data_IF_159692261908
#
_entry.id   IF_159692261908
#
_cell.length_a   1.000
_cell.length_b   1.000
_cell.length_c   1.000
_cell.angle_alpha   90.00
_cell.angle_beta   90.00
_cell.angle_gamma   90.00
#
_symmetry.space_group_name_H-M   'P 1'
#
loop_
_entity.id
_entity.type
_entity.pdbx_description
1 polymer ?
#
# COMPACT_ATOMS: atom_id res chain seq x y z
N UNK A 1 -32.39 -0.10 -4.47
CA UNK A 1 -32.34 0.35 -2.73
C UNK A 1 -31.27 1.25 -2.39
N UNK A 2 -30.65 2.09 -1.87
CA UNK A 2 -29.65 2.52 -0.95
C UNK A 2 -29.41 1.64 0.29
N UNK A 3 -28.59 0.59 0.74
CA UNK A 3 -28.05 0.08 0.86
C UNK A 3 -27.42 0.20 2.68
N UNK A 4 -27.04 -0.05 3.63
CA UNK A 4 -26.25 0.34 4.25
C UNK A 4 -25.35 1.64 4.15
N UNK A 5 -24.92 2.79 4.67
CA UNK A 5 -24.47 4.10 3.82
C UNK A 5 -22.88 3.73 4.44
N UNK A 6 -23.26 3.29 5.87
CA UNK A 6 -22.22 2.91 6.45
C UNK A 6 -20.97 2.00 5.99
N UNK A 7 -21.25 1.00 6.05
CA UNK A 7 -20.79 -0.45 5.04
C UNK A 7 -20.42 0.12 3.84
N UNK A 8 -20.95 0.56 3.01
CA UNK A 8 -20.37 1.03 1.47
C UNK A 8 -19.29 2.42 1.85
N UNK A 9 -19.37 2.97 2.49
CA UNK A 9 -17.86 4.03 2.93
C UNK A 9 -16.80 3.35 3.29
N UNK A 10 -17.24 2.62 4.10
CA UNK A 10 -15.77 1.49 4.60
C UNK A 10 -15.14 0.80 3.92
N UNK A 11 -16.23 -0.08 3.00
CA UNK A 11 -16.07 -1.36 2.32
C UNK A 11 -16.41 -1.26 0.91
N UNK A 12 -16.68 -0.12 0.21
CA UNK A 12 -16.56 0.49 -1.39
C UNK A 12 -16.09 1.81 -1.55
N UNK A 13 -15.61 2.23 -0.63
CA UNK A 13 -14.78 4.17 -1.18
C UNK A 13 -13.15 3.94 -0.89
N UNK A 14 -12.76 4.14 -2.25
CA UNK A 14 -11.23 4.39 -2.23
C UNK A 14 -10.53 5.50 -2.39
N UNK A 15 -11.19 7.00 -1.88
CA UNK A 15 -10.72 8.23 -1.94
C UNK A 15 -11.38 8.91 -3.26
N UNK A 16 -11.95 8.38 -4.12
CA UNK A 16 -11.75 8.62 -5.43
C UNK A 16 -12.73 9.75 -5.69
N UNK A 17 -14.19 9.20 -4.86
CA UNK A 17 -15.94 10.16 -4.65
C UNK A 17 -15.28 11.45 -3.33
N UNK A 18 -14.25 11.80 -2.79
CA UNK A 18 -14.36 12.65 -1.98
C UNK A 18 -14.38 13.64 -2.90
N UNK A 19 -15.49 14.64 -2.26
CA UNK A 19 -15.52 16.32 -3.07
C UNK A 19 -14.56 17.15 -2.41
N UNK A 20 -14.69 17.56 -1.25
CA UNK A 20 -14.03 18.08 -0.51
C UNK A 20 -13.14 17.25 0.68
N UNK A 21 -12.01 17.75 1.33
CA UNK A 21 -11.34 18.04 2.28
C UNK A 21 -10.99 19.12 3.11
N UNK A 22 -11.12 19.41 4.49
CA UNK A 22 -10.88 20.52 5.00
C UNK A 22 -9.96 20.25 6.67
N UNK A 23 -8.97 20.97 6.47
CA UNK A 23 -7.92 20.87 7.70
C UNK A 23 -7.60 22.18 8.35
N UNK A 24 -8.13 22.02 9.75
CA UNK A 24 -7.91 23.39 10.91
C UNK A 24 -8.66 24.45 9.70
N UNK A 25 -9.79 24.21 9.37
CA UNK A 25 -10.40 25.30 8.43
C UNK A 25 -10.63 25.35 7.47
N UNK A 26 -8.98 25.06 6.61
CA UNK A 26 -8.61 25.85 5.73
C UNK A 26 -8.85 24.14 4.69
N UNK A 27 -9.83 24.86 3.56
CA UNK A 27 -9.69 23.52 2.36
C UNK A 27 -8.58 23.47 1.73
N UNK A 28 -7.87 22.03 1.78
CA UNK A 28 -6.83 21.77 0.75
C UNK A 28 -7.70 20.85 -0.27
N UNK A 29 -8.41 20.43 -0.73
CA UNK A 29 -8.98 19.70 -1.49
C UNK A 29 -10.91 19.99 -2.23
N UNK A 30 -10.60 20.16 -2.98
CA UNK A 30 -11.87 20.38 -3.30
C UNK A 30 -12.13 20.18 -5.26
N UNK A 31 -13.28 19.45 -5.69
CA UNK A 31 -13.67 18.52 -7.17
C UNK A 31 -12.86 17.96 -7.46
N UNK A 32 -11.89 17.10 -6.60
CA UNK A 32 -10.31 16.48 -6.90
C UNK A 32 -9.40 17.34 -7.24
N UNK A 33 -9.53 18.33 -6.85
CA UNK A 33 -7.98 18.85 -7.32
C UNK A 33 -7.12 19.38 -5.93
N UNK A 34 -6.16 19.43 -5.48
CA UNK A 34 -5.38 20.48 -4.42
C UNK A 34 -5.28 21.71 -4.35
N UNK A 35 -5.68 22.12 -3.07
CA UNK A 35 -5.83 24.17 -3.11
C UNK A 35 -4.82 24.44 -2.51
N UNK A 36 -3.74 23.57 -2.14
CA UNK A 36 -2.50 24.27 -0.94
C UNK A 36 -1.27 23.96 -1.65
N UNK A 37 -1.39 23.00 -3.22
CA UNK A 37 -0.04 22.92 -3.64
C UNK A 37 -0.16 22.90 -5.11
N UNK A 38 0.83 23.22 -6.39
CA UNK A 38 0.77 22.90 -6.88
C UNK A 38 1.20 21.45 -7.66
N UNK A 39 0.10 20.56 -8.08
CA UNK A 39 0.29 18.80 -8.31
C UNK A 39 0.74 18.96 -9.75
N UNK A 40 1.02 19.69 -10.53
CA UNK A 40 1.67 19.46 -11.67
C UNK A 40 3.41 19.57 -11.45
N UNK A 41 3.46 20.74 -10.75
CA UNK A 41 4.94 21.27 -10.61
C UNK A 41 5.75 20.25 -9.40
N UNK A 42 4.94 19.68 -8.35
CA UNK A 42 5.32 18.64 -7.30
C UNK A 42 5.55 17.10 -8.47
N UNK A 43 4.80 16.91 -9.29
CA UNK A 43 5.50 15.47 -9.93
C UNK A 43 6.02 15.46 -11.46
N UNK A 44 6.22 17.00 -11.90
CA UNK A 44 7.59 17.61 -12.43
C UNK A 44 8.91 17.61 -11.53
N UNK A 45 8.96 17.63 -10.25
CA UNK A 45 10.31 17.65 -9.40
C UNK A 45 10.33 16.09 -9.35
N UNK A 46 9.58 15.39 -8.95
CA UNK A 46 9.67 13.96 -8.56
C UNK A 46 9.93 13.30 -9.74
N UNK A 47 9.56 13.67 -10.97
CA UNK A 47 9.83 13.11 -12.15
C UNK A 47 11.43 13.44 -12.63
N UNK A 48 12.07 14.19 -12.47
CA UNK A 48 13.22 14.93 -12.28
C UNK A 48 14.05 14.13 -11.68
N UNK A 49 13.75 14.18 -10.28
CA UNK A 49 14.53 13.45 -9.12
C UNK A 49 14.54 12.22 -9.15
N UNK A 50 13.81 11.08 -9.70
CA UNK A 50 13.26 9.78 -9.01
C UNK A 50 14.49 9.07 -9.95
N UNK A 51 14.83 9.61 -10.96
CA UNK A 51 15.83 8.53 -11.71
C UNK A 51 16.88 8.43 -10.89
N UNK A 52 17.65 9.44 -10.36
CA UNK A 52 18.65 9.62 -10.07
C UNK A 52 18.82 8.98 -8.55
N UNK A 53 17.85 8.74 -7.89
CA UNK A 53 17.64 8.03 -6.23
C UNK A 53 17.36 6.93 -7.09
N UNK A 54 16.80 6.45 -8.42
CA UNK A 54 16.29 5.04 -8.45
C UNK A 54 17.91 4.36 -8.97
N UNK A 55 18.68 4.97 -9.47
CA UNK A 55 19.92 4.33 -9.78
C UNK A 55 20.61 4.10 -9.02
N UNK A 56 20.66 4.87 -7.42
CA UNK A 56 21.68 4.81 -6.26
C UNK A 56 20.76 3.69 -5.43
N UNK A 57 19.67 3.80 -5.75
CA UNK A 57 18.90 2.37 -4.71
C UNK A 57 19.03 1.24 -5.55
N UNK A 58 19.68 1.45 -6.64
CA UNK A 58 19.86 -0.28 -7.19
C UNK A 58 20.78 -1.15 -7.02
N UNK A 59 22.03 -0.16 -6.23
CA UNK A 59 23.28 -0.55 -6.03
C UNK A 59 22.94 -0.99 -4.38
N UNK A 60 21.83 -0.60 -4.01
CA UNK A 60 21.34 -0.76 -2.73
C UNK A 60 20.91 -2.47 -2.73
N UNK A 61 20.17 -1.87 -3.44
CA UNK A 61 19.83 -3.52 -3.59
C UNK A 61 20.51 -4.84 -4.38
N UNK A 62 21.25 -4.60 -4.82
CA UNK A 62 22.59 -5.20 -5.62
C UNK A 62 23.16 -5.95 -4.42
N UNK A 63 23.24 -4.98 -3.39
CA UNK A 63 24.27 -5.62 -2.43
C UNK A 63 23.16 -6.09 -1.04
N UNK A 64 21.76 -5.69 -1.11
CA UNK A 64 21.31 -6.51 -0.58
C UNK A 64 20.51 -7.68 -1.36
N UNK A 65 20.56 -8.06 -2.37
CA UNK A 65 20.18 -9.66 -2.46
C UNK A 65 20.47 -10.29 -2.52
N UNK A 66 21.86 -10.70 -1.62
CA UNK A 66 22.80 -11.77 -0.53
C UNK A 66 21.82 -12.25 0.63
N UNK A 67 20.69 -10.79 1.13
CA UNK A 67 19.22 -11.05 2.04
C UNK A 67 18.56 -12.33 1.36
N UNK A 68 18.06 -12.05 0.42
CA UNK A 68 16.98 -12.44 -0.45
C UNK A 68 16.86 -14.17 0.15
N UNK A 69 17.90 -14.98 0.03
CA UNK A 69 17.61 -16.60 0.36
C UNK A 69 17.29 -16.64 2.20
N UNK A 70 17.71 -15.94 2.64
CA UNK A 70 17.71 -16.08 4.46
C UNK A 70 16.63 -15.22 4.56
N UNK A 71 15.83 -14.36 3.92
CA UNK A 71 14.16 -13.76 4.34
C UNK A 71 13.27 -14.67 3.32
N UNK A 72 13.85 -15.35 2.36
CA UNK A 72 12.89 -16.16 2.10
C UNK A 72 12.83 -17.66 2.78
N UNK A 73 13.57 -18.12 3.76
CA UNK A 73 14.23 -19.37 4.14
C UNK A 73 12.92 -18.70 5.85
N UNK A 74 13.39 -17.54 6.83
CA UNK A 74 12.40 -16.93 7.59
C UNK A 74 11.26 -17.14 7.50
N UNK A 75 10.65 -16.92 6.02
CA UNK A 75 9.04 -16.36 5.57
C UNK A 75 8.65 -17.98 5.88
N UNK A 76 9.60 -18.60 4.92
CA UNK A 76 9.00 -20.30 4.60
C UNK A 76 9.33 -20.87 6.26
N UNK A 77 9.94 -20.36 7.34
CA UNK A 77 9.73 -21.70 8.74
C UNK A 77 8.80 -20.69 9.04
N UNK A 78 8.49 -19.50 9.28
CA UNK A 78 7.11 -18.92 10.16
C UNK A 78 6.11 -18.77 9.78
N UNK A 79 6.02 -19.33 8.11
CA UNK A 79 4.66 -19.93 7.67
C UNK A 79 4.07 -20.65 8.12
N UNK A 80 5.42 -22.12 7.81
CA UNK A 80 5.27 -23.35 8.17
C UNK A 80 5.14 -23.52 9.42
N UNK A 81 5.35 -22.86 11.13
CA UNK A 81 5.20 -23.29 12.13
C UNK A 81 3.20 -23.12 12.35
N UNK A 82 3.50 -24.44 12.86
CA UNK A 82 1.75 -24.44 13.29
C UNK A 82 1.92 -23.16 15.02
N UNK A 83 0.69 -22.67 14.81
CA UNK A 83 0.47 -21.72 16.28
C UNK A 83 -1.03 -22.06 16.57
N UNK A 84 -1.51 -23.09 15.99
CA UNK A 84 -2.75 -22.89 16.28
C UNK A 84 -3.96 -22.46 16.07
N UNK A 85 -3.93 -21.63 15.18
CA UNK A 85 -4.82 -20.91 14.37
C UNK A 85 -4.05 -20.76 12.48
N UNK A 86 -5.41 -20.95 11.37
CA UNK A 86 -5.40 -20.38 10.26
C UNK A 86 -4.94 -18.86 10.03
N UNK A 87 -3.74 -19.05 9.50
CA UNK A 87 -3.06 -17.41 8.84
C UNK A 87 -3.76 -17.24 7.69
N UNK A 88 -4.40 -17.59 7.14
CA UNK A 88 -5.19 -17.04 5.59
C UNK A 88 -6.74 -16.76 6.14
N UNK A 89 -7.13 -15.66 5.22
CA UNK A 89 -8.93 -15.33 5.57
C UNK A 89 -8.97 -15.69 4.44
N UNK A 90 -9.86 -15.79 3.62
CA UNK A 90 -10.61 -15.74 2.64
C UNK A 90 -11.17 -17.20 2.01
N UNK A 91 -12.15 -16.60 0.79
CA UNK A 91 -12.02 -17.88 -0.30
C UNK A 91 -10.52 -19.09 -0.95
N UNK A 92 -10.20 -17.90 -0.99
CA UNK A 92 -8.33 -18.60 -1.27
C UNK A 92 -8.16 -19.75 -1.38
N UNK A 93 -7.80 -20.90 -2.15
CA UNK A 93 -7.22 -22.41 -1.49
C UNK A 93 -6.61 -22.15 -0.07
N UNK A 94 -6.42 -23.56 0.23
CA UNK A 94 -6.23 -23.36 1.61
C UNK A 94 -4.66 -23.41 1.27
N UNK A 95 -3.58 -22.49 1.75
CA UNK A 95 -1.74 -22.95 1.55
C UNK A 95 -1.54 -24.34 1.80
N UNK A 96 -1.03 -24.93 1.19
CA UNK A 96 -0.91 -26.55 1.11
C UNK A 96 0.52 -26.43 2.04
N UNK A 97 1.07 -25.70 2.91
CA UNK A 97 1.96 -25.67 3.78
C UNK A 97 1.38 -26.48 4.82
N UNK A 98 2.16 -26.73 6.24
CA UNK A 98 1.93 -27.50 7.46
C UNK A 98 1.46 -26.23 8.32
N UNK A 99 0.07 -25.56 8.18
CA UNK A 99 -0.76 -24.58 9.16
C UNK A 99 -1.99 -25.81 8.92
N UNK A 100 -2.36 -27.16 9.88
CA UNK A 100 -3.22 -27.53 10.00
C UNK A 100 -3.57 -27.72 11.55
#
# INVERSE_FOLDING_TARGET
>A
PLNDIARHLVYAENGSSIEMVMVDGAIVLEDGRLTTIDEPAVLAEIRETVPAWLAEHAKLEEKNAVFEPYFAEIHRRATMQDIGLDRYAGDAPQWPGANR
#
